data_IF_876366086130
#
_entry.id   IF_876366086130
#
_cell.length_a   1.000
_cell.length_b   1.000
_cell.length_c   1.000
_cell.angle_alpha   90.00
_cell.angle_beta   90.00
_cell.angle_gamma   90.00
#
_symmetry.space_group_name_H-M   'P 1'
#
loop_
_entity.id
_entity.type
_entity.pdbx_description
1 polymer ?
#
# COMPACT_ATOMS: atom_id res chain seq x y z
N UNK A 1 -22.45 -3.74 -17.19
CA UNK A 1 -21.27 -3.91 -18.20
C UNK A 1 -19.64 -3.11 -17.22
N UNK A 2 -20.20 -2.13 -17.18
CA UNK A 2 -18.50 -1.75 -16.28
C UNK A 2 -18.03 -2.19 -15.56
N UNK A 3 -18.76 -2.46 -14.42
CA UNK A 3 -18.17 -2.77 -12.90
C UNK A 3 -17.74 -4.50 -13.80
N UNK A 4 -18.03 -5.27 -14.85
CA UNK A 4 -17.54 -6.66 -14.87
C UNK A 4 -16.27 -6.67 -16.07
N UNK A 5 -16.30 -5.24 -16.52
CA UNK A 5 -14.97 -4.81 -17.71
C UNK A 5 -13.70 -4.63 -16.67
N UNK A 6 -14.20 -3.83 -15.27
CA UNK A 6 -13.11 -3.17 -14.25
C UNK A 6 -13.08 -4.60 -13.32
N UNK A 7 -13.66 -5.09 -13.20
CA UNK A 7 -13.55 -6.12 -12.43
C UNK A 7 -12.37 -8.05 -13.23
N UNK A 8 -11.96 -7.37 -14.67
CA UNK A 8 -11.05 -7.97 -15.05
C UNK A 8 -9.47 -7.41 -15.79
N UNK A 9 -9.84 -5.66 -15.15
CA UNK A 9 -9.05 -4.72 -15.61
C UNK A 9 -7.95 -4.37 -14.29
N UNK A 10 -8.78 -4.84 -12.90
CA UNK A 10 -8.12 -4.94 -12.15
C UNK A 10 -7.03 -5.98 -11.23
N UNK A 11 -7.07 -7.15 -11.60
CA UNK A 11 -6.40 -8.44 -11.61
C UNK A 11 -5.26 -8.08 -12.48
N UNK A 12 -4.94 -7.81 -14.14
CA UNK A 12 -3.96 -7.25 -14.77
C UNK A 12 -3.01 -6.12 -14.10
N UNK A 13 -3.95 -4.92 -14.30
CA UNK A 13 -3.08 -4.07 -13.35
C UNK A 13 -2.00 -4.45 -12.48
N UNK A 14 -3.01 -5.06 -11.06
CA UNK A 14 -2.05 -5.36 -10.10
C UNK A 14 -1.20 -6.72 -10.20
N UNK A 15 -1.30 -7.50 -11.29
CA UNK A 15 -0.62 -8.49 -11.75
C UNK A 15 0.93 -7.78 -12.12
N UNK A 16 0.83 -6.87 -12.68
CA UNK A 16 1.65 -6.00 -13.88
C UNK A 16 2.80 -5.00 -12.78
N UNK A 17 1.52 -4.56 -11.82
CA UNK A 17 2.52 -3.82 -10.99
C UNK A 17 3.49 -4.89 -9.86
N UNK A 18 2.58 -6.00 -9.52
CA UNK A 18 3.65 -6.87 -9.13
C UNK A 18 5.32 -7.54 -9.11
N UNK A 19 4.82 -7.59 -11.42
CA UNK A 19 5.89 -8.09 -12.08
C UNK A 19 7.09 -7.12 -11.84
N UNK A 20 6.15 -5.54 -12.07
CA UNK A 20 7.52 -4.36 -12.40
C UNK A 20 8.18 -3.87 -10.99
N UNK A 21 7.95 -4.83 -9.90
CA UNK A 21 8.22 -4.43 -8.37
C UNK A 21 9.63 -4.80 -8.31
N UNK A 22 9.85 -6.03 -8.39
CA UNK A 22 11.16 -6.84 -8.39
C UNK A 22 11.73 -6.28 -10.40
N UNK A 23 11.26 -5.29 -10.78
CA UNK A 23 12.37 -4.82 -11.89
C UNK A 23 12.98 -3.28 -11.26
N UNK A 24 12.16 -2.85 -10.55
CA UNK A 24 12.65 -1.38 -10.34
C UNK A 24 13.07 -1.45 -9.20
N UNK A 25 13.27 -2.45 -8.57
CA UNK A 25 14.10 -2.71 -6.77
C UNK A 25 15.65 -2.52 -7.29
N UNK A 26 16.04 -1.73 -6.53
CA UNK A 26 17.52 -1.30 -6.23
C UNK A 26 17.94 -0.59 -7.74
N UNK A 27 17.18 -0.20 -8.69
CA UNK A 27 17.64 0.70 -9.75
C UNK A 27 17.55 2.70 -9.25
N UNK A 28 18.81 2.60 -9.99
CA UNK A 28 19.35 3.78 -9.86
C UNK A 28 18.42 4.97 -10.93
N UNK A 29 19.24 6.32 -11.23
CA UNK A 29 18.63 7.56 -11.58
C UNK A 29 18.67 6.89 -13.19
N UNK A 30 19.07 5.91 -13.66
CA UNK A 30 19.05 5.76 -15.74
C UNK A 30 18.29 4.92 -15.92
N UNK A 31 17.10 4.14 -14.47
CA UNK A 31 15.66 3.10 -14.55
C UNK A 31 14.87 4.43 -15.03
N UNK A 32 14.99 5.60 -14.58
CA UNK A 32 13.98 6.76 -14.72
C UNK A 32 13.40 7.20 -16.06
N UNK A 33 14.45 6.75 -17.02
CA UNK A 33 14.40 7.38 -18.76
C UNK A 33 13.21 6.11 -19.37
N UNK A 34 13.68 4.92 -18.50
CA UNK A 34 13.13 3.47 -19.09
C UNK A 34 11.06 3.46 -19.57
N UNK A 35 10.84 2.98 -20.57
CA UNK A 35 9.53 2.99 -21.06
C UNK A 35 8.89 2.26 -19.41
N UNK A 36 9.47 1.10 -18.99
CA UNK A 36 9.02 0.58 -17.44
C UNK A 36 8.80 1.35 -16.34
N UNK A 37 9.83 2.51 -16.21
CA UNK A 37 9.51 3.35 -15.32
C UNK A 37 8.29 3.99 -15.50
N UNK A 38 8.45 4.29 -16.64
CA UNK A 38 7.39 5.78 -16.63
C UNK A 38 6.21 4.59 -16.95
N UNK A 39 5.85 3.63 -17.46
CA UNK A 39 4.56 2.88 -17.34
C UNK A 39 4.10 2.94 -15.85
N UNK A 40 5.51 2.33 -14.79
CA UNK A 40 4.94 1.76 -13.40
C UNK A 40 4.40 3.22 -12.82
N UNK A 41 5.34 4.45 -12.96
CA UNK A 41 5.06 5.75 -12.37
C UNK A 41 3.33 6.38 -12.97
N UNK A 42 2.94 6.07 -14.21
CA UNK A 42 1.81 6.39 -14.63
C UNK A 42 0.10 5.29 -13.62
N UNK A 43 0.72 4.07 -13.69
CA UNK A 43 -0.24 3.86 -12.86
C UNK A 43 -0.09 4.01 -11.58
N UNK A 44 0.77 4.09 -10.65
CA UNK A 44 0.73 4.43 -9.69
C UNK A 44 0.10 5.54 -9.04
N UNK A 45 0.02 6.80 -9.85
CA UNK A 45 -0.11 8.21 -10.01
C UNK A 45 -1.62 8.22 -10.49
N UNK A 46 -2.35 6.51 -11.60
CA UNK A 46 -3.67 7.02 -11.76
C UNK A 46 -4.27 6.32 -11.16
N UNK A 47 -4.02 5.31 -10.28
CA UNK A 47 -5.42 4.09 -9.96
C UNK A 47 -5.52 4.33 -8.55
N UNK A 48 -5.06 5.44 -7.89
CA UNK A 48 -5.86 6.33 -6.74
C UNK A 48 -7.18 6.78 -7.01
N UNK A 49 -6.83 7.81 -7.94
CA UNK A 49 -8.12 9.14 -8.26
C UNK A 49 -8.72 8.19 -9.52
N UNK A 50 -8.30 7.28 -10.18
CA UNK A 50 -9.74 6.48 -11.00
C UNK A 50 -10.48 5.15 -10.24
N UNK A 51 -9.98 5.12 -8.89
CA UNK A 51 -10.43 3.81 -7.88
C UNK A 51 -11.33 4.82 -7.01
N UNK A 52 -11.42 6.21 -6.99
CA UNK A 52 -12.71 7.10 -6.68
C UNK A 52 -13.69 7.33 -7.19
N UNK A 53 -12.96 7.50 -8.86
CA UNK A 53 -14.23 8.17 -9.80
C UNK A 53 -15.04 6.82 -9.94
N UNK A 54 -14.07 5.93 -10.03
CA UNK A 54 -15.19 4.36 -10.61
C UNK A 54 -16.27 3.70 -9.25
N UNK A 55 -15.69 4.25 -8.23
CA UNK A 55 -16.56 4.00 -6.81
C UNK A 55 -15.95 2.09 -6.85
N UNK A 56 -14.64 1.68 -6.57
CA UNK A 56 -14.01 0.56 -6.79
C UNK A 56 -14.51 -0.19 -5.87
N UNK A 57 -15.15 -1.56 -5.67
CA UNK A 57 -15.97 -2.22 -4.77
C UNK A 57 -14.29 -2.65 -3.49
N UNK A 58 -14.60 -2.80 -2.22
CA UNK A 58 -13.53 -2.80 -0.94
C UNK A 58 -12.53 -4.42 -1.82
N UNK A 59 -13.10 -5.41 -2.49
CA UNK A 59 -11.92 -6.14 -2.88
C UNK A 59 -10.96 -5.72 -4.55
N UNK A 60 -11.21 -5.15 -4.91
CA UNK A 60 -10.76 -4.22 -5.48
C UNK A 60 -9.58 -3.67 -5.10
N UNK A 61 -9.93 -2.75 -4.11
CA UNK A 61 -9.36 -1.74 -3.02
C UNK A 61 -7.67 -2.34 -2.43
N UNK A 62 -8.38 -3.90 -2.11
CA UNK A 62 -7.32 -5.14 -1.11
C UNK A 62 -6.32 -5.22 -2.29
N UNK A 63 -6.93 -6.19 -3.65
CA UNK A 63 -6.23 -6.29 -4.46
C UNK A 63 -5.29 -5.28 -4.65
N UNK A 64 -5.59 -4.62 -5.48
CA UNK A 64 -4.59 -3.15 -5.64
C UNK A 64 -3.71 -2.57 -4.55
N UNK A 65 -4.06 -2.64 -3.01
CA UNK A 65 -3.49 -1.96 -1.95
C UNK A 65 -2.25 -2.85 -2.14
N UNK A 66 -2.68 -4.52 -1.98
CA UNK A 66 -1.52 -5.31 -1.94
C UNK A 66 -0.82 -5.23 -3.17
N UNK A 67 -0.65 -4.98 -4.19
CA UNK A 67 0.09 -4.62 -5.34
C UNK A 67 0.70 -3.62 -5.12
N UNK A 68 0.28 -2.22 -4.75
CA UNK A 68 1.08 -0.96 -4.77
C UNK A 68 2.38 -0.79 -3.29
N UNK A 69 1.75 -1.63 -2.41
CA UNK A 69 2.32 -1.25 -1.08
C UNK A 69 3.87 -1.57 -1.30
N UNK A 70 4.43 -2.92 -1.93
CA UNK A 70 5.82 -3.21 -2.48
C UNK A 70 6.46 -1.96 -2.79
N UNK A 71 5.92 -1.30 -3.15
CA UNK A 71 6.84 0.29 -3.77
C UNK A 71 7.39 1.09 -2.66
N UNK A 72 6.68 0.99 -1.35
CA UNK A 72 6.75 1.80 -0.14
C UNK A 72 8.29 1.37 -0.07
N UNK A 73 9.09 0.28 -0.04
CA UNK A 73 10.37 -0.48 -0.02
C UNK A 73 11.29 0.77 -0.07
N UNK A 74 12.22 1.14 0.64
CA UNK A 74 13.53 1.79 0.63
C UNK A 74 14.47 1.42 -0.60
N UNK A 75 14.21 0.35 -0.82
CA UNK A 75 15.44 -0.29 -2.10
C UNK A 75 14.18 0.39 -3.69
N UNK A 76 12.66 1.35 -3.45
CA UNK A 76 12.66 1.28 -5.01
C UNK A 76 13.09 2.54 -5.16
N UNK A 77 13.08 3.16 -6.26
CA UNK A 77 13.07 4.40 -6.95
C UNK A 77 12.49 5.48 -6.00
N UNK A 78 12.60 6.85 -5.28
CA UNK A 78 11.85 7.48 -4.80
C UNK A 78 10.41 8.51 -5.25
N UNK A 79 10.66 8.53 -6.60
CA UNK A 79 9.57 8.90 -7.46
C UNK A 79 8.20 7.94 -7.06
N UNK A 80 8.87 6.90 -7.24
CA UNK A 80 7.76 5.52 -7.35
C UNK A 80 7.25 5.30 -5.52
N UNK A 81 8.14 5.86 -4.95
CA UNK A 81 7.48 5.72 -3.29
C UNK A 81 6.35 6.65 -3.03
N UNK A 82 6.84 7.87 -3.31
CA UNK A 82 6.20 9.09 -3.39
C UNK A 82 5.15 9.08 -4.10
N UNK A 83 4.84 8.82 -5.70
CA UNK A 83 3.86 8.34 -6.17
C UNK A 83 2.99 6.56 -5.42
N UNK A 84 3.48 5.95 -5.07
CA UNK A 84 2.74 4.46 -4.40
C UNK A 84 2.19 5.39 -2.96
N UNK A 85 2.93 6.05 -2.40
CA UNK A 85 2.14 7.11 -1.14
C UNK A 85 1.00 7.62 -1.37
N UNK A 86 0.84 8.11 -2.57
CA UNK A 86 -0.22 8.79 -2.89
C UNK A 86 -1.93 7.89 -3.13
N UNK A 87 -1.11 6.97 -3.98
CA UNK A 87 -2.09 5.59 -4.40
C UNK A 87 -3.32 5.03 -3.04
N UNK A 88 -1.86 4.95 -2.09
CA UNK A 88 -2.85 4.10 -1.15
C UNK A 88 -3.55 5.37 -0.38
N UNK A 89 -3.18 6.72 -0.19
CA UNK A 89 -3.80 7.76 -0.21
C UNK A 89 -5.26 7.77 -1.00
N UNK A 90 -5.43 7.49 -1.93
CA UNK A 90 -6.15 7.92 -3.06
C UNK A 90 -7.49 6.51 -2.78
N UNK A 91 -6.63 5.67 -2.76
CA UNK A 91 -7.30 4.12 -2.41
C UNK A 91 -7.86 4.06 -1.09
N UNK A 92 -7.55 4.33 0.38
CA UNK A 92 -8.17 4.60 1.02
C UNK A 92 -9.27 5.42 1.40
N UNK A 93 -9.52 6.30 0.18
CA UNK A 93 -10.82 7.33 -0.04
C UNK A 93 -11.85 6.44 -0.02
N UNK A 94 -11.42 5.14 -0.94
CA UNK A 94 -12.77 4.34 -1.31
C UNK A 94 -13.13 3.22 0.06
N UNK A 95 -11.74 2.58 0.30
CA UNK A 95 -12.02 1.75 1.63
C UNK A 95 -10.58 2.21 2.74
N UNK A 96 -10.66 2.95 3.87
CA UNK A 96 -9.88 2.99 4.85
C UNK A 96 -9.34 1.54 5.28
N UNK A 97 -10.44 0.83 5.92
CA UNK A 97 -9.85 -0.27 6.21
C UNK A 97 -9.39 -1.52 5.54
N UNK A 98 -9.48 -1.67 4.25
CA UNK A 98 -8.83 -2.20 3.44
C UNK A 98 -7.48 -1.68 3.41
N UNK A 99 -7.28 -0.94 3.36
CA UNK A 99 -5.67 -0.20 2.94
C UNK A 99 -4.56 -0.42 4.41
N UNK A 100 -5.37 -0.44 5.76
CA UNK A 100 -4.81 0.01 6.62
C UNK A 100 -4.31 -1.64 6.77
N UNK A 101 -5.37 -2.70 6.76
CA UNK A 101 -5.21 -3.96 6.94
C UNK A 101 -4.06 -4.24 6.19
N UNK A 102 -4.08 -3.94 4.73
CA UNK A 102 -2.66 -4.67 4.22
C UNK A 102 -1.29 -3.81 5.07
N UNK A 103 -1.59 -2.69 5.32
CA UNK A 103 0.02 -1.80 5.68
C UNK A 103 -0.20 -2.35 6.82
N UNK A 104 -0.98 -2.82 7.99
CA UNK A 104 -0.07 -3.08 9.37
C UNK A 104 -0.06 -4.50 9.11
N UNK A 105 -0.91 -5.06 8.33
CA UNK A 105 -0.50 -7.15 8.11
C UNK A 105 1.14 -7.18 7.40
N UNK A 106 1.26 -5.97 6.76
CA UNK A 106 2.92 -6.05 6.23
C UNK A 106 3.81 -6.19 6.90
N UNK A 107 3.65 -4.87 7.41
CA UNK A 107 4.94 -3.80 8.28
C UNK A 107 4.77 -3.89 9.57
N UNK A 108 3.87 -4.70 10.37
CA UNK A 108 3.22 -5.07 11.51
C UNK A 108 4.59 -6.07 11.76
N UNK A 109 5.61 -5.98 12.55
CA UNK A 109 6.62 -6.80 13.15
C UNK A 109 6.01 -7.38 14.53
N UNK A 110 4.91 -7.64 14.32
CA UNK A 110 4.17 -8.95 15.49
C UNK A 110 4.61 -10.04 15.51
N UNK A 111 5.82 -10.13 15.72
CA UNK A 111 6.35 -11.64 15.87
C UNK A 111 6.56 -11.44 17.71
N UNK A 112 5.78 -11.68 18.57
CA UNK A 112 5.62 -11.70 19.56
C UNK A 112 4.97 -13.42 19.43
N UNK A 113 5.80 -14.19 19.81
CA UNK A 113 5.28 -15.54 19.90
C UNK A 113 3.98 -15.55 21.05
N UNK A 114 2.67 -15.36 21.14
CA UNK A 114 1.97 -15.79 22.24
C UNK A 114 2.59 -17.65 22.83
N UNK A 115 3.12 -17.83 23.98
CA UNK A 115 3.41 -19.30 24.76
C UNK A 115 2.24 -18.96 25.77
N UNK A 116 1.79 -20.19 25.71
CA UNK A 116 0.17 -19.95 27.10
C UNK A 116 0.98 -20.69 28.42
N UNK A 117 2.44 -20.66 28.51
CA UNK A 117 2.94 -21.32 30.08
C UNK A 117 2.46 -20.22 30.74
N UNK A 118 2.72 -20.40 32.00
CA UNK A 118 2.15 -19.86 33.01
C UNK A 118 2.70 -19.06 34.03
N UNK A 119 4.26 -19.23 33.94
CA UNK A 119 4.96 -17.83 35.32
C UNK A 119 5.92 -16.76 34.55
N UNK A 120 5.75 -16.35 33.34
CA UNK A 120 6.83 -15.57 33.55
C UNK A 120 6.02 -14.46 32.64
N UNK A 121 6.16 -13.02 32.61
CA UNK A 121 5.62 -12.07 32.35
C UNK A 121 5.67 -11.78 31.07
N UNK A 122 5.56 -11.38 29.73
CA UNK A 122 5.62 -9.94 28.80
C UNK A 122 4.34 -8.94 28.48
N UNK A 123 4.49 -7.63 29.26
CA UNK A 123 4.43 -6.65 29.35
C UNK A 123 5.61 -5.10 29.68
N UNK A 124 5.66 -4.71 28.44
CA UNK A 124 4.95 -3.11 28.15
C UNK A 124 5.43 -3.47 26.31
N UNK A 125 3.78 -2.84 26.15
CA UNK A 125 3.10 -2.17 24.69
C UNK A 125 4.08 -1.63 24.36
N UNK A 126 5.34 -1.48 23.72
CA UNK A 126 5.69 -0.17 22.85
C UNK A 126 5.97 -0.21 21.68
N UNK A 127 5.23 0.56 20.61
CA UNK A 127 5.96 0.06 19.41
C UNK A 127 7.06 0.62 18.90
N UNK A 128 8.14 0.51 19.03
CA UNK A 128 9.50 0.58 17.88
C UNK A 128 9.29 -0.44 16.61
N UNK A 129 8.50 0.27 15.83
CA UNK A 129 8.30 -0.27 14.46
C UNK A 129 9.43 0.63 13.69
N UNK A 130 10.62 -0.24 13.23
CA UNK A 130 11.27 -0.05 11.77
C UNK A 130 10.22 0.40 10.57
N UNK A 131 9.95 1.04 10.56
CA UNK A 131 8.66 1.35 9.84
C UNK A 131 9.52 2.83 8.78
N UNK A 132 9.82 2.86 7.35
CA UNK A 132 10.44 3.68 6.66
C UNK A 132 9.61 5.02 6.95
N UNK A 133 9.95 6.29 6.92
CA UNK A 133 9.33 7.38 6.92
C UNK A 133 7.56 7.28 6.37
N UNK A 134 7.73 6.96 5.14
CA UNK A 134 6.59 6.59 3.95
C UNK A 134 5.13 6.05 4.52
N UNK A 135 5.59 5.04 5.18
CA UNK A 135 4.96 3.87 6.16
C UNK A 135 4.48 4.68 7.39
N UNK A 136 4.64 5.17 8.17
CA UNK A 136 4.74 5.70 9.30
C UNK A 136 3.73 6.76 9.03
N UNK A 137 4.06 8.26 7.76
CA UNK A 137 2.94 8.79 7.64
C UNK A 137 1.71 8.31 7.16
N UNK A 138 1.55 7.13 6.46
CA UNK A 138 0.21 6.99 5.64
C UNK A 138 -0.50 6.12 7.30
N UNK A 139 0.17 5.38 8.08
CA UNK A 139 -0.72 5.15 9.42
C UNK A 139 -1.12 5.79 10.21
N UNK A 140 -0.32 7.20 10.32
CA UNK A 140 -0.84 8.46 10.76
C UNK A 140 -1.96 8.84 10.42
N UNK A 141 -1.68 9.30 8.86
CA UNK A 141 -3.09 9.61 7.80
C UNK A 141 -4.14 9.10 8.05
N UNK A 142 -4.14 7.34 8.10
CA UNK A 142 -5.49 6.67 7.93
C UNK A 142 -6.04 6.70 9.82
N UNK A 143 -5.24 6.72 10.59
CA UNK A 143 -5.55 6.94 11.85
C UNK A 143 -6.24 8.21 12.18
N UNK A 144 -6.07 9.38 11.51
CA UNK A 144 -6.54 10.59 11.23
C UNK A 144 -8.11 10.60 10.80
N UNK A 145 -8.27 9.79 9.93
CA UNK A 145 -9.50 9.49 8.96
C UNK A 145 -10.50 9.37 10.11
N UNK A 146 -10.56 8.59 10.62
CA UNK A 146 -11.50 7.99 11.38
C UNK A 146 -11.98 8.61 12.59
N UNK A 147 -11.08 9.74 12.99
CA UNK A 147 -11.22 11.17 13.94
C UNK A 147 -12.53 11.94 13.33
N UNK A 148 -12.20 11.92 11.92
CA UNK A 148 -12.92 12.64 11.48
C UNK A 148 -14.46 12.30 10.58
N UNK A 149 -14.64 11.06 10.80
CA UNK A 149 -16.40 9.91 10.38
C UNK A 149 -16.95 10.01 12.04
N UNK A 150 -16.92 10.54 12.99
CA UNK A 150 -17.45 10.93 14.78
C UNK A 150 -17.89 11.92 14.77
N UNK A 151 -17.51 13.11 13.89
CA UNK A 151 -18.28 14.67 13.73
C UNK A 151 -19.23 14.97 13.28
#
# INVERSE_FOLDING_TARGET
>A
YRERVLLEVWPWLAGFLRSQHAVSRDKGKAYEVTAAFKYQLALLQGLGPLSVQLKVHEQGIALLASAVLPYLEQSQPPRLQEAATECLQGLSRCSADSVWYFVATTYSTTQTCWSPAAPLEPLPLTSAIGLDSNVTQLMAYLSNMDKQSLN
#
